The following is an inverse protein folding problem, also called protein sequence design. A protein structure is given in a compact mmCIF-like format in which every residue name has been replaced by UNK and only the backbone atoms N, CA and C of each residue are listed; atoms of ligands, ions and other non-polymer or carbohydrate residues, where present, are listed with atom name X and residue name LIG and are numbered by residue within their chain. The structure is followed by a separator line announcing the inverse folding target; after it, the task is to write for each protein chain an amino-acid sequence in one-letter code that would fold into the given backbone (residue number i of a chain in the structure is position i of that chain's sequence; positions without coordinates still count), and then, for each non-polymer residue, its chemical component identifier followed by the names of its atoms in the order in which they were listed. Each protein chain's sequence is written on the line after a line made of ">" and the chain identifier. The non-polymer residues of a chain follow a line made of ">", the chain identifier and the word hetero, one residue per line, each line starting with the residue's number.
data_IF_673749852814
#
_entry.id   IF_673749852814
#
_cell.length_a   1.000
_cell.length_b   1.000
_cell.length_c   1.000
_cell.angle_alpha   90.00
_cell.angle_beta   90.00
_cell.angle_gamma   90.00
#
_symmetry.space_group_name_H-M   'P 1'
#
loop_
_entity.id
_entity.type
_entity.pdbx_description
1 polymer ?
#
# COMPACT_ATOMS: atom_id res chain seq x y z
N UNK A 1 -27.75 3.77 3.95
CA UNK A 1 -26.53 4.10 3.45
C UNK A 1 -25.42 3.86 3.91
N UNK A 2 -24.54 3.56 2.93
CA UNK A 2 -23.13 3.50 2.97
C UNK A 2 -22.38 4.19 2.61
N UNK A 3 -21.65 4.77 3.72
CA UNK A 3 -20.28 5.70 3.27
C UNK A 3 -18.95 4.51 2.85
N UNK A 4 -18.18 4.91 1.55
CA UNK A 4 -17.08 4.00 1.25
C UNK A 4 -15.87 4.85 0.60
N UNK A 5 -15.03 4.27 0.92
CA UNK A 5 -13.89 5.07 0.45
C UNK A 5 -13.72 4.56 -1.39
N UNK A 6 -13.66 5.76 -2.44
CA UNK A 6 -14.05 5.27 -3.32
C UNK A 6 -12.74 5.03 -4.27
N UNK A 7 -11.70 6.21 -4.04
CA UNK A 7 -9.92 5.79 -4.31
C UNK A 7 -9.15 7.00 -3.14
N UNK A 8 -8.59 6.80 -3.13
CA UNK A 8 -6.92 7.33 -3.06
C UNK A 8 -5.63 7.84 -4.00
N UNK A 9 -4.93 9.02 -3.89
CA UNK A 9 -4.48 9.13 -4.93
C UNK A 9 -2.53 8.87 -4.19
N UNK A 10 -2.39 8.22 -4.35
CA UNK A 10 -0.67 7.65 -3.86
C UNK A 10 0.35 8.57 -4.84
N UNK A 11 0.86 9.40 -4.06
CA UNK A 11 2.37 9.94 -4.76
C UNK A 11 3.56 9.04 -4.67
N UNK A 12 3.85 9.06 -5.95
CA UNK A 12 4.81 8.58 -5.88
C UNK A 12 6.09 9.15 -7.14
N UNK A 13 7.36 8.32 -6.69
CA UNK A 13 8.07 9.02 -8.28
C UNK A 13 8.07 8.70 -9.85
N UNK A 14 7.63 7.15 -9.84
CA UNK A 14 7.32 6.64 -10.97
C UNK A 14 6.26 5.96 -10.55
N UNK A 15 4.74 6.43 -11.18
CA UNK A 15 3.54 5.76 -10.81
C UNK A 15 3.45 4.23 -11.41
N UNK A 16 3.88 4.27 -12.65
CA UNK A 16 3.62 2.95 -13.20
C UNK A 16 4.92 1.78 -12.17
N UNK A 17 5.53 1.79 -11.91
CA UNK A 17 6.55 1.22 -11.22
C UNK A 17 6.18 0.75 -9.94
N UNK A 18 5.39 2.14 -9.13
CA UNK A 18 5.03 1.73 -7.98
C UNK A 18 3.78 0.90 -8.22
N UNK A 19 2.59 1.02 -8.63
CA UNK A 19 1.79 0.32 -9.09
C UNK A 19 1.51 -1.25 -9.35
N UNK A 20 3.25 -1.11 -9.93
CA UNK A 20 3.33 -2.62 -10.38
C UNK A 20 3.83 -3.21 -8.92
N UNK A 21 4.62 -3.15 -8.74
CA UNK A 21 5.10 -3.09 -7.13
C UNK A 21 3.78 -3.78 -6.11
N UNK A 22 3.30 -2.28 -5.85
CA UNK A 22 2.11 -2.94 -5.51
C UNK A 22 0.72 -3.68 -5.40
N UNK A 23 0.96 -3.82 -6.73
CA UNK A 23 -0.16 -5.38 -7.35
C UNK A 23 0.65 -6.84 -7.44
N UNK A 24 1.89 -6.26 -7.74
CA UNK A 24 2.49 -7.60 -7.19
C UNK A 24 2.40 -8.17 -6.03
N UNK A 25 2.90 -7.60 -5.24
CA UNK A 25 2.93 -7.75 -3.40
C UNK A 25 2.17 -8.13 -3.27
N UNK A 26 0.74 -7.49 -3.38
CA UNK A 26 -0.83 -7.77 -3.00
C UNK A 26 -1.10 -8.48 -3.78
N UNK A 27 -1.04 -9.36 -4.72
CA UNK A 27 -1.95 -9.97 -5.88
C UNK A 27 -3.00 -9.29 -6.40
N UNK A 28 -3.00 -8.13 -6.58
CA UNK A 28 -3.98 -7.46 -6.96
C UNK A 28 -3.91 -7.03 -8.66
N UNK A 29 -5.15 -6.90 -9.32
CA UNK A 29 -4.92 -6.24 -10.77
C UNK A 29 -4.61 -4.78 -10.82
N UNK A 30 -3.89 -4.70 -11.26
CA UNK A 30 -3.12 -3.03 -12.30
C UNK A 30 -4.10 -3.36 -13.29
N UNK A 31 -4.98 -2.04 -13.56
CA UNK A 31 -5.33 -1.63 -14.99
C UNK A 31 -4.70 -0.94 -15.93
N UNK A 32 -4.89 -1.43 -17.25
CA UNK A 32 -3.66 -0.64 -18.32
C UNK A 32 -4.10 1.12 -17.98
N UNK A 33 -2.58 1.26 -18.04
CA UNK A 33 -2.35 3.16 -17.73
C UNK A 33 -3.45 3.80 -18.91
N UNK A 34 -4.10 4.54 -18.58
CA UNK A 34 -4.94 5.51 -19.43
C UNK A 34 -4.97 6.76 -18.64
N UNK A 35 -4.35 7.99 -19.52
CA UNK A 35 -4.90 9.21 -18.52
C UNK A 35 -3.83 9.42 -17.86
N UNK A 36 -3.62 9.98 -16.81
CA UNK A 36 -3.16 10.59 -15.68
C UNK A 36 -2.49 9.70 -14.71
N UNK A 37 -3.64 8.31 -14.16
CA UNK A 37 -2.93 7.89 -13.22
C UNK A 37 -2.51 6.83 -13.43
N UNK A 38 -1.91 5.30 -12.25
CA UNK A 38 -2.25 3.95 -12.50
C UNK A 38 -2.46 3.83 -11.55
N UNK A 39 -3.83 2.87 -12.16
CA UNK A 39 -4.90 2.55 -10.72
C UNK A 39 -4.83 1.16 -11.10
N UNK A 40 -4.78 0.54 -9.42
CA UNK A 40 -4.97 -0.86 -8.91
C UNK A 40 -6.16 -0.95 -8.25
N UNK A 41 -6.58 -1.83 -8.35
CA UNK A 41 -7.95 -2.43 -7.67
C UNK A 41 -7.68 -2.74 -6.51
N UNK A 42 -8.03 -2.61 -5.71
CA UNK A 42 -7.74 -3.03 -4.33
C UNK A 42 -9.09 -3.95 -3.71
N UNK A 43 -10.60 -3.99 -3.88
CA UNK A 43 -11.41 -4.25 -3.82
C UNK A 43 -12.43 -3.67 -4.90
N UNK A 44 -13.84 -4.42 -4.63
CA UNK A 44 -14.91 -3.69 -5.43
C UNK A 44 -15.43 -1.96 -5.03
N UNK A 45 -14.86 -1.29 -4.17
CA UNK A 45 -15.22 -0.09 -4.25
C UNK A 45 -14.12 0.74 -4.04
N UNK A 46 -12.77 -0.01 -3.74
CA UNK A 46 -11.55 1.25 -3.64
C UNK A 46 -10.73 0.83 -4.99
N UNK A 47 -10.17 2.13 -5.56
CA UNK A 47 -8.73 2.05 -6.18
C UNK A 47 -7.58 2.80 -5.51
N UNK A 48 -6.49 2.47 -5.66
CA UNK A 48 -5.73 3.61 -5.37
C UNK A 48 -4.55 3.64 -6.52
N UNK A 49 -5.17 4.92 -6.92
CA UNK A 49 -4.45 5.77 -8.23
C UNK A 49 -3.20 6.42 -7.88
N UNK A 50 -2.34 5.69 -8.52
CA UNK A 50 -0.58 6.64 -8.55
C UNK A 50 -0.74 7.64 -9.28
N UNK A 51 0.19 8.43 -9.13
CA UNK A 51 0.51 9.87 -9.80
C UNK A 51 2.04 9.76 -9.43
N UNK A 52 2.49 10.83 -10.57
CA UNK A 52 4.13 10.64 -10.40
C UNK A 52 4.24 12.32 -11.28
N UNK A 53 3.37 13.32 -11.17
CA UNK A 53 3.29 14.65 -11.55
C UNK A 53 2.14 15.45 -11.40
N UNK A 54 3.14 16.57 -11.09
CA UNK A 54 2.27 17.85 -10.16
C UNK A 54 0.69 17.94 -11.72
N UNK A 55 1.05 17.90 -12.96
CA UNK A 55 -0.63 18.25 -13.58
C UNK A 55 -1.90 17.04 -13.01
N UNK A 56 -0.76 15.64 -12.60
CA UNK A 56 -2.09 14.91 -11.98
C UNK A 56 -3.00 15.36 -11.17
N UNK A 57 -2.82 16.93 -10.76
CA UNK A 57 -3.66 17.14 -9.17
C UNK A 57 -3.90 18.14 -9.76
N UNK A 58 -5.55 18.69 -10.26
CA UNK A 58 -5.90 19.88 -10.76
C UNK A 58 -5.39 21.27 -9.84
N UNK A 59 -5.87 20.77 -8.49
CA UNK A 59 -6.34 21.59 -7.73
C UNK A 59 -5.33 21.69 -6.30
N UNK A 60 -4.75 20.82 -6.11
CA UNK A 60 -3.61 20.87 -4.74
C UNK A 60 -2.32 20.80 -5.59
N UNK A 61 -1.40 22.11 -4.95
CA UNK A 61 0.19 22.25 -4.97
C UNK A 61 0.83 20.59 -4.71
N UNK A 62 1.30 20.23 -5.26
CA UNK A 62 2.21 18.51 -4.76
C UNK A 62 3.68 18.61 -6.01
N UNK A 63 4.48 18.48 -5.25
CA UNK A 63 5.89 17.98 -5.80
C UNK A 63 6.08 16.59 -5.69
N UNK A 64 6.38 15.73 -6.41
CA UNK A 64 6.59 14.39 -6.38
C UNK A 64 8.17 14.47 -5.51
N UNK A 65 8.88 15.37 -5.97
CA UNK A 65 10.61 15.92 -4.87
C UNK A 65 10.42 15.66 -3.43
N UNK A 66 8.88 16.52 -3.25
CA UNK A 66 8.79 16.39 -1.81
C UNK A 66 7.70 15.73 -1.10
N UNK A 67 7.65 14.76 -1.80
CA UNK A 67 6.42 13.61 -1.07
C UNK A 67 6.73 13.30 0.44
N UNK A 68 5.99 13.53 1.34
CA UNK A 68 5.73 12.75 2.13
C UNK A 68 5.68 11.82 2.52
N UNK A 69 5.89 11.13 3.27
CA UNK A 69 5.37 9.47 3.51
C UNK A 69 3.86 9.71 4.08
N UNK A 70 3.77 8.55 3.49
CA UNK A 70 1.90 8.39 4.24
C UNK A 70 1.61 6.88 4.40
N UNK A 71 1.02 6.85 5.44
CA UNK A 71 0.66 5.16 6.00
C UNK A 71 -0.58 4.77 5.68
N UNK A 72 -0.30 3.72 4.59
CA UNK A 72 -1.62 2.77 4.83
C UNK A 72 -1.85 1.52 5.01
N UNK A 73 -2.70 0.97 5.66
CA UNK A 73 -3.07 -0.27 6.80
C UNK A 73 -4.17 -0.80 5.58
N UNK A 74 -3.70 -2.31 5.49
CA UNK A 74 -4.64 -3.07 4.93
C UNK A 74 -5.13 -4.45 5.89
N UNK A 75 -6.11 -3.96 6.26
CA UNK A 75 -6.63 -5.99 6.57
C UNK A 75 -7.25 -7.08 5.58
N UNK A 76 -6.08 -7.94 5.63
CA UNK A 76 -6.11 -9.13 4.72
C UNK A 76 -6.81 -10.74 5.74
N UNK A 77 -6.76 -11.58 5.27
CA UNK A 77 -6.97 -12.78 5.24
C UNK A 77 -5.79 -13.25 5.76
N UNK A 78 -5.96 -14.68 6.45
CA UNK A 78 -4.12 -15.19 6.73
C UNK A 78 -3.24 -15.47 5.85
N UNK A 79 -4.44 -16.23 4.44
CA UNK A 79 -3.57 -16.87 3.46
C UNK A 79 -3.25 -15.88 2.81
N UNK A 80 -3.54 -14.58 2.45
CA UNK A 80 -3.44 -13.61 1.64
C UNK A 80 -2.46 -12.67 2.68
N UNK A 81 -2.05 -12.66 3.95
CA UNK A 81 -1.20 -12.39 4.83
C UNK A 81 0.10 -13.20 4.14
N UNK A 82 -0.20 -14.43 4.21
CA UNK A 82 1.21 -15.02 3.91
C UNK A 82 1.83 -15.48 2.65
N UNK A 83 0.19 -14.70 1.65
CA UNK A 83 0.92 -14.45 -0.17
C UNK A 83 2.16 -13.20 0.32
N UNK A 84 1.20 -12.68 0.95
CA UNK A 84 2.39 -11.13 0.89
C UNK A 84 3.23 -10.97 1.54
N UNK A 85 3.16 -11.62 2.58
CA UNK A 85 4.76 -12.09 3.23
C UNK A 85 5.65 -12.94 2.64
N UNK A 86 5.11 -13.79 2.00
CA UNK A 86 6.05 -14.18 1.07
C UNK A 86 6.89 -14.01 0.04
N UNK A 87 5.89 -12.95 -0.69
CA UNK A 87 6.43 -11.65 -1.86
C UNK A 87 7.21 -10.66 -1.46
N UNK A 88 7.16 -10.61 -0.44
CA UNK A 88 7.91 -9.34 0.15
C UNK A 88 9.34 -10.06 0.60
N UNK A 89 9.55 -11.05 0.78
CA UNK A 89 10.98 -12.01 0.91
C UNK A 89 11.52 -11.86 0.11
N UNK A 90 10.89 -12.68 -1.06
CA UNK A 90 11.33 -12.83 -2.28
C UNK A 90 11.55 -11.89 -2.75
N UNK A 91 11.29 -10.54 -2.81
CA UNK A 91 11.85 -9.67 -3.37
C UNK A 91 13.20 -8.79 -2.69
N UNK A 92 13.56 -9.59 -1.34
CA UNK A 92 14.78 -9.02 -0.33
C UNK A 92 13.75 -7.53 0.06
N UNK A 93 12.86 -7.40 0.40
CA UNK A 93 12.58 -5.88 0.87
C UNK A 93 12.41 -6.11 2.39
N UNK A 94 12.62 -5.19 3.17
CA UNK A 94 12.97 -5.15 4.54
C UNK A 94 11.49 -5.15 4.99
N UNK A 95 10.86 -5.53 5.77
CA UNK A 95 10.04 -5.74 6.90
C UNK A 95 10.27 -5.99 8.43
N UNK A 96 9.66 -5.78 9.21
CA UNK A 96 9.17 -5.88 10.68
C UNK A 96 7.94 -5.59 11.52
N UNK A 97 8.11 -5.44 12.77
CA UNK A 97 7.08 -5.74 13.50
C UNK A 97 6.25 -4.62 14.12
N UNK A 98 6.70 -3.54 13.54
CA UNK A 98 6.29 -1.92 13.98
C UNK A 98 6.89 -0.78 13.24
N UNK A 99 5.59 0.50 13.26
CA UNK A 99 6.72 1.91 12.39
C UNK A 99 7.58 2.12 12.79
N UNK A 100 8.12 1.59 13.89
CA UNK A 100 9.74 1.87 14.77
C UNK A 100 10.58 0.91 14.34
N UNK A 101 9.72 -0.45 14.31
CA UNK A 101 10.88 -1.64 13.93
C UNK A 101 10.74 -2.34 12.53
N UNK A 102 10.21 -0.92 11.81
CA UNK A 102 9.66 -1.93 9.86
C UNK A 102 10.86 -2.69 9.37
N UNK A 103 12.54 -2.98 10.11
CA UNK A 103 13.21 -3.83 9.40
C UNK A 103 13.95 -4.72 10.14
N UNK A 104 13.01 -5.18 11.36
CA UNK A 104 13.54 -6.02 12.12
C UNK A 104 13.48 -7.91 11.87
N UNK A 105 12.51 -7.97 10.48
CA UNK A 105 12.04 -8.78 10.24
C UNK A 105 11.13 -10.00 11.14
N UNK A 106 10.69 -9.16 11.97
CA UNK A 106 9.94 -10.07 12.57
C UNK A 106 8.37 -9.49 12.41
N UNK A 107 7.24 -10.65 12.78
CA UNK A 107 5.74 -10.34 12.70
C UNK A 107 5.18 -10.32 13.73
N UNK A 108 4.56 -9.31 14.09
CA UNK A 108 4.02 -9.04 15.15
C UNK A 108 2.99 -9.43 15.52
N UNK A 109 1.98 -10.46 16.56
CA UNK A 109 1.30 -11.46 16.89
C UNK A 109 0.37 -10.37 18.06
N UNK A 110 -0.15 -9.30 18.03
CA UNK A 110 -0.62 -8.86 18.84
C UNK A 110 -2.13 -9.04 18.82
N UNK A 111 -3.39 -9.56 19.75
CA UNK A 111 -4.56 -9.11 20.14
C UNK A 111 -5.00 -10.72 19.30
N UNK A 112 -4.32 -11.65 18.80
CA UNK A 112 -4.69 -12.85 18.12
C UNK A 112 -4.09 -12.77 16.88
N UNK A 113 -3.61 -11.75 16.37
CA UNK A 113 -3.84 -11.40 14.99
C UNK A 113 -2.66 -10.76 14.47
N UNK A 114 -1.80 -11.07 13.16
CA UNK A 114 -0.49 -10.97 12.60
C UNK A 114 -0.48 -9.15 12.11
N UNK A 115 0.61 -8.73 12.20
CA UNK A 115 1.11 -7.59 11.43
C UNK A 115 2.29 -7.57 11.23
N UNK A 116 2.95 -7.06 9.62
CA UNK A 116 4.01 -6.61 9.41
C UNK A 116 3.65 -5.05 8.67
N UNK A 117 5.40 -4.38 8.73
CA UNK A 117 5.07 -3.27 8.06
C UNK A 117 6.16 -3.14 7.41
N UNK A 118 6.00 -2.62 6.37
CA UNK A 118 7.58 -2.16 5.49
C UNK A 118 7.20 -1.04 4.48
N UNK A 119 8.33 -0.66 3.73
CA UNK A 119 8.72 0.71 3.03
C UNK A 119 8.71 0.57 1.71
N UNK A 120 7.98 0.64 1.01
CA UNK A 120 7.52 1.00 -0.57
C UNK A 120 7.01 2.14 -1.02
N UNK A 121 6.65 2.45 -2.27
CA UNK A 121 6.38 3.35 -3.06
C UNK A 121 6.51 4.67 -3.07
N UNK A 122 7.98 4.14 -2.85
CA UNK A 122 8.60 5.87 -2.66
C UNK A 122 8.96 6.66 -1.31
N UNK A 123 8.66 5.72 0.01
CA UNK A 123 9.15 5.90 0.60
C UNK A 123 7.58 5.81 1.80
N UNK A 124 6.73 5.32 1.36
CA UNK A 124 5.28 5.59 2.07
C UNK A 124 5.77 3.96 2.78
N UNK A 125 4.89 3.93 4.39
CA UNK A 125 5.16 2.75 5.33
C UNK A 125 3.71 2.38 5.10
N UNK A 126 3.70 0.86 4.68
CA UNK A 126 2.59 0.06 4.48
C UNK A 126 2.56 -0.85 5.75
N UNK A 127 1.23 -1.05 6.01
CA UNK A 127 1.03 -2.08 7.18
C UNK A 127 0.31 -2.68 6.45
N UNK A 128 0.06 -4.23 6.51
CA UNK A 128 -0.98 -5.48 6.74
C UNK A 128 -0.83 -6.01 8.00
N UNK A 129 -2.12 -6.36 8.09
CA UNK A 129 -2.40 -6.69 9.11
C UNK A 129 -3.95 -8.11 9.05
N UNK A 130 -4.03 -8.59 9.46
CA UNK A 130 -5.22 -10.19 9.45
C UNK A 130 -6.18 -9.57 10.87
N UNK A 131 -6.21 -8.80 11.25
CA UNK A 131 -7.30 -8.06 12.32
C UNK A 131 -7.99 -6.87 12.29
N UNK A 132 -9.10 -6.04 12.11
CA UNK A 132 -9.57 -4.84 11.81
C UNK A 132 -8.78 -4.05 13.46
N UNK A 133 -8.49 -2.66 13.06
CA UNK A 133 -8.46 -2.01 14.00
C UNK A 133 -9.67 -1.48 14.75
N UNK A 134 -10.95 -1.99 14.23
CA UNK A 134 -11.91 -1.64 15.48
C UNK A 134 -12.35 -3.04 16.02
N UNK A 135 -11.26 -3.94 15.93
CA UNK A 135 -11.99 -5.41 16.63
C UNK A 135 -11.04 -5.36 17.64
N UNK A 136 -11.79 -5.33 18.83
CA UNK A 136 -12.22 -5.05 20.09
C UNK A 136 -10.58 -5.67 21.30
#
# INVERSE_FOLDING_TARGET
>A
MTIRLDHTIVPARDKVAAAQLFAELFGLEMKPVQGRFAQVVVNDSLTMDFADEAEDWDTIPWDPAKTESHHYAFCVGDEEFDGILGRVKAKGMAYGSGPRAHRDRQVSERRGGRTIYFEVLDTHLLEVRTQPSMAG
#
